data_IF_009549790611
#
_entry.id   IF_009549790611
#
_cell.length_a   1.000
_cell.length_b   1.000
_cell.length_c   1.000
_cell.angle_alpha   90.00
_cell.angle_beta   90.00
_cell.angle_gamma   90.00
#
_symmetry.space_group_name_H-M   'P 1'
#
loop_
_entity.id
_entity.type
_entity.pdbx_description
1 polymer ?
#
# COMPACT_ATOMS: atom_id res chain seq x y z
N UNK A 1 -14.35 -52.18 -46.41
CA UNK A 1 -14.71 -52.74 -47.99
C UNK A 1 -16.37 -51.60 -48.14
N UNK A 2 -15.98 -50.61 -48.60
CA UNK A 2 -16.87 -49.49 -48.80
C UNK A 2 -17.39 -49.80 -50.02
N UNK A 3 -18.63 -49.63 -50.44
CA UNK A 3 -19.27 -48.60 -51.13
C UNK A 3 -19.78 -47.63 -51.20
N UNK A 4 -19.35 -46.38 -51.58
CA UNK A 4 -19.77 -45.84 -52.80
C UNK A 4 -21.00 -45.27 -52.70
N UNK A 5 -20.75 -43.72 -54.02
CA UNK A 5 -21.95 -42.92 -54.42
C UNK A 5 -22.96 -42.21 -53.90
N UNK A 6 -23.05 -40.82 -54.61
CA UNK A 6 -22.53 -40.34 -55.25
C UNK A 6 -22.31 -38.92 -55.73
N UNK A 7 -22.00 -38.08 -56.64
CA UNK A 7 -21.40 -37.15 -56.91
C UNK A 7 -22.65 -35.58 -56.92
N UNK A 8 -22.50 -34.67 -56.35
CA UNK A 8 -22.75 -33.35 -57.04
C UNK A 8 -24.44 -33.18 -57.78
N UNK A 9 -25.01 -32.03 -57.51
CA UNK A 9 -25.02 -30.67 -58.03
C UNK A 9 -25.71 -29.77 -57.01
N UNK A 10 -24.88 -28.30 -58.09
CA UNK A 10 -25.20 -26.70 -56.76
C UNK A 10 -26.69 -26.31 -57.09
N UNK A 11 -26.86 -25.71 -56.20
CA UNK A 11 -27.47 -24.39 -56.43
C UNK A 11 -27.42 -23.84 -55.31
N UNK A 12 -26.38 -22.52 -55.24
CA UNK A 12 -26.53 -21.17 -54.70
C UNK A 12 -27.81 -20.66 -55.08
N UNK A 13 -27.97 -19.92 -53.88
CA UNK A 13 -29.20 -19.13 -53.71
C UNK A 13 -28.50 -18.22 -52.20
N UNK A 14 -28.23 -16.48 -52.63
CA UNK A 14 -28.26 -16.17 -51.65
C UNK A 14 -29.24 -15.02 -51.31
N UNK A 15 -29.54 -15.41 -50.07
CA UNK A 15 -30.35 -14.65 -49.29
C UNK A 15 -29.67 -13.28 -48.04
N UNK A 16 -29.94 -11.88 -48.38
CA UNK A 16 -29.49 -11.15 -47.65
C UNK A 16 -30.39 -10.71 -46.38
N UNK A 17 -30.23 -10.71 -45.37
CA UNK A 17 -29.50 -9.36 -44.62
C UNK A 17 -30.98 -9.71 -43.57
N UNK A 18 -30.08 -9.97 -42.25
CA UNK A 18 -30.53 -9.12 -40.67
C UNK A 18 -29.89 -9.59 -39.99
N UNK A 19 -28.71 -9.00 -38.85
CA UNK A 19 -28.26 -9.70 -37.88
C UNK A 19 -28.38 -8.42 -37.34
N UNK A 20 -29.70 -8.58 -36.18
CA UNK A 20 -29.70 -7.93 -35.03
C UNK A 20 -29.52 -8.67 -33.66
N UNK A 21 -27.95 -8.46 -33.81
CA UNK A 21 -27.20 -9.10 -32.59
C UNK A 21 -27.58 -7.71 -31.25
N UNK A 22 -27.91 -8.31 -30.22
CA UNK A 22 -28.67 -7.53 -29.09
C UNK A 22 -27.45 -8.02 -28.69
N UNK A 23 -25.88 -7.16 -28.68
CA UNK A 23 -24.74 -7.30 -27.79
C UNK A 23 -25.05 -6.43 -26.69
N UNK A 24 -25.89 -7.46 -25.88
CA UNK A 24 -25.88 -7.10 -24.31
C UNK A 24 -24.21 -7.32 -23.83
N UNK A 25 -23.47 -6.17 -23.65
CA UNK A 25 -22.52 -6.38 -22.96
C UNK A 25 -22.80 -5.57 -21.12
N UNK A 26 -23.24 -6.39 -20.93
CA UNK A 26 -23.22 -6.22 -19.24
C UNK A 26 -22.02 -6.62 -18.87
N UNK A 27 -20.77 -5.36 -18.79
CA UNK A 27 -19.49 -5.97 -18.58
C UNK A 27 -19.86 -5.11 -17.47
N UNK A 28 -20.17 -5.74 -16.22
CA UNK A 28 -20.42 -6.05 -14.33
C UNK A 28 -18.86 -5.88 -13.99
N UNK A 29 -17.68 -4.86 -14.76
CA UNK A 29 -16.41 -4.98 -14.07
C UNK A 29 -15.96 -5.06 -12.55
N UNK A 30 -16.24 -6.56 -12.13
CA UNK A 30 -15.46 -6.94 -11.40
C UNK A 30 -14.41 -7.64 -11.81
N UNK A 31 -13.06 -6.73 -12.42
CA UNK A 31 -12.02 -7.25 -12.67
C UNK A 31 -11.64 -7.81 -11.59
N UNK A 32 -10.72 -8.58 -11.19
CA UNK A 32 -10.08 -9.07 -10.07
C UNK A 32 -9.08 -8.29 -9.81
N UNK A 33 -9.34 -7.17 -8.62
CA UNK A 33 -8.37 -6.63 -8.22
C UNK A 33 -6.92 -7.44 -8.00
N UNK A 34 -6.00 -7.43 -8.60
CA UNK A 34 -5.04 -7.88 -8.43
C UNK A 34 -4.62 -8.31 -6.97
N UNK A 35 -4.24 -9.36 -6.48
CA UNK A 35 -4.29 -9.70 -4.78
C UNK A 35 -3.29 -8.73 -4.78
N UNK A 36 -3.07 -7.63 -3.69
CA UNK A 36 -1.82 -6.67 -3.03
C UNK A 36 -1.16 -7.40 -3.20
N UNK A 37 0.32 -7.68 -3.48
CA UNK A 37 1.63 -8.02 -3.16
C UNK A 37 2.29 -7.66 -1.65
N UNK A 38 2.32 -9.00 -0.96
CA UNK A 38 2.37 -8.37 0.72
C UNK A 38 3.71 -8.00 0.56
N UNK A 39 4.75 -7.78 -0.31
CA UNK A 39 5.84 -6.86 -0.27
C UNK A 39 5.76 -5.53 0.26
N UNK A 40 6.86 -5.62 1.51
CA UNK A 40 6.87 -4.03 1.99
C UNK A 40 8.18 -3.75 0.98
N UNK A 41 8.91 -3.66 0.92
CA UNK A 41 10.24 -3.25 0.05
C UNK A 41 10.13 -2.77 -1.57
N UNK A 42 10.32 -2.19 -1.93
CA UNK A 42 10.54 -1.79 -3.57
C UNK A 42 9.06 -1.12 -3.84
N UNK A 43 8.67 -0.43 -2.52
CA UNK A 43 7.17 0.63 -2.64
C UNK A 43 7.44 1.25 -2.43
N UNK A 44 6.44 2.65 -2.98
CA UNK A 44 6.73 3.76 -2.06
C UNK A 44 5.10 3.37 -1.19
N UNK A 45 5.33 3.81 -0.01
CA UNK A 45 4.47 3.68 0.94
C UNK A 45 3.59 5.29 1.57
N UNK A 46 2.64 5.60 1.59
CA UNK A 46 1.96 6.72 1.62
C UNK A 46 0.81 6.69 3.06
N UNK A 47 1.37 8.03 4.06
CA UNK A 47 0.11 7.61 5.34
C UNK A 47 -0.59 7.94 4.86
N UNK A 48 -2.15 7.71 5.42
CA UNK A 48 -3.68 8.10 5.39
C UNK A 48 -3.71 7.82 6.84
N UNK A 49 -3.62 7.31 7.59
CA UNK A 49 -4.07 8.08 9.26
C UNK A 49 -3.17 7.77 10.08
N UNK A 50 -3.15 8.26 10.86
CA UNK A 50 -2.27 8.49 12.11
C UNK A 50 -2.92 8.58 13.57
N UNK A 51 -3.20 7.46 14.15
CA UNK A 51 -3.96 6.71 15.37
C UNK A 51 -3.19 6.93 16.61
N UNK A 52 -3.57 8.29 17.53
CA UNK A 52 -2.49 8.20 18.39
C UNK A 52 -3.21 7.86 19.67
N UNK A 53 -4.77 7.81 19.34
CA UNK A 53 -5.80 7.45 20.88
C UNK A 53 -7.03 6.99 19.89
N UNK A 54 -8.02 5.60 20.24
CA UNK A 54 -8.92 5.24 19.91
C UNK A 54 -10.53 6.56 18.90
N UNK A 55 -9.94 7.59 20.05
CA UNK A 55 -11.03 8.41 19.64
C UNK A 55 -10.63 9.64 18.69
N UNK A 56 -9.04 9.24 18.74
CA UNK A 56 -8.08 10.48 18.08
C UNK A 56 -8.20 10.22 16.37
N UNK A 57 -8.92 8.97 15.92
CA UNK A 57 -8.66 8.14 14.82
C UNK A 57 -8.48 9.87 13.80
N UNK A 58 -7.13 10.01 13.32
CA UNK A 58 -7.09 11.54 12.23
C UNK A 58 -6.34 10.60 10.77
N UNK A 59 -7.53 10.93 10.03
CA UNK A 59 -7.28 10.66 8.86
C UNK A 59 -6.53 12.02 8.15
N UNK A 60 -5.39 11.73 7.54
CA UNK A 60 -4.77 12.95 6.73
C UNK A 60 -5.59 13.02 5.34
N UNK A 61 -5.72 14.09 5.40
CA UNK A 61 -6.74 14.62 3.91
C UNK A 61 -6.21 14.31 2.72
N UNK A 62 -6.78 13.82 1.86
CA UNK A 62 -6.14 13.91 0.52
C UNK A 62 -5.48 15.22 -0.23
N UNK A 63 -6.14 16.12 0.32
CA UNK A 63 -6.07 17.49 -0.40
C UNK A 63 -5.02 18.32 0.45
N UNK A 64 -3.90 17.21 1.47
CA UNK A 64 -2.67 17.84 2.17
C UNK A 64 -1.78 18.40 0.75
N UNK A 65 -0.85 19.57 0.76
CA UNK A 65 0.47 19.61 -0.16
C UNK A 65 1.30 18.59 0.77
N UNK A 66 1.40 17.45 0.05
CA UNK A 66 2.86 16.92 0.23
C UNK A 66 2.49 16.09 1.23
N UNK A 67 1.83 14.74 1.04
CA UNK A 67 1.23 13.94 1.87
C UNK A 67 3.01 12.95 2.86
N UNK A 68 2.88 12.45 3.90
CA UNK A 68 3.89 11.72 4.07
C UNK A 68 3.85 10.67 3.74
N UNK A 69 5.34 9.88 3.03
CA UNK A 69 5.26 9.15 2.61
C UNK A 69 6.89 8.77 2.68
N UNK A 70 6.47 7.21 2.90
CA UNK A 70 8.39 6.21 3.13
C UNK A 70 8.41 5.20 2.37
N UNK A 71 9.52 5.24 2.15
CA UNK A 71 10.16 4.05 1.35
C UNK A 71 11.11 2.97 2.14
N UNK A 72 10.55 1.59 2.57
CA UNK A 72 11.69 0.76 3.59
C UNK A 72 12.32 -0.20 2.22
N UNK A 73 13.67 -0.11 2.70
CA UNK A 73 14.75 -1.23 2.77
C UNK A 73 14.82 -2.30 3.58
N UNK A 74 15.84 -3.22 3.19
CA UNK A 74 16.49 -3.83 3.66
C UNK A 74 16.73 -4.00 5.38
N UNK A 75 17.37 -2.79 5.69
CA UNK A 75 17.72 -2.34 6.38
C UNK A 75 17.71 -0.52 6.81
N UNK A 76 17.16 -0.08 5.98
CA UNK A 76 16.87 1.06 6.33
C UNK A 76 15.29 1.66 5.63
N UNK A 77 14.95 3.03 6.48
CA UNK A 77 13.56 3.81 5.84
C UNK A 77 14.02 4.68 4.86
N UNK A 78 13.51 5.60 4.08
CA UNK A 78 13.74 6.67 3.92
C UNK A 78 12.46 7.38 3.12
N UNK A 79 12.00 8.87 3.48
CA UNK A 79 10.87 9.18 3.16
C UNK A 79 10.61 10.97 3.28
N UNK A 80 9.70 11.07 3.97
CA UNK A 80 8.99 12.24 4.33
C UNK A 80 8.26 12.66 5.54
N UNK A 81 8.14 13.37 6.24
CA UNK A 81 6.80 13.24 7.45
C UNK A 81 5.88 14.60 6.86
N UNK A 82 5.69 14.86 5.22
CA UNK A 82 4.99 16.14 5.28
C UNK A 82 6.12 17.40 5.03
N UNK A 83 6.86 17.51 6.08
CA UNK A 83 7.56 18.81 5.85
C UNK A 83 8.97 18.42 6.39
N UNK A 84 9.25 17.73 6.69
CA UNK A 84 11.07 17.24 7.13
C UNK A 84 11.50 15.52 6.54
N UNK A 85 12.32 15.93 5.25
CA UNK A 85 12.93 14.39 5.29
C UNK A 85 13.37 13.73 6.24
N UNK A 86 13.29 12.41 6.20
CA UNK A 86 13.96 12.07 7.19
C UNK A 86 14.93 10.23 6.40
N UNK A 87 15.85 9.83 7.39
CA UNK A 87 16.43 7.95 6.70
C UNK A 87 16.82 7.72 8.20
N UNK A 88 16.66 6.65 8.38
CA UNK A 88 16.45 6.10 9.49
C UNK A 88 16.56 4.62 8.97
N UNK A 89 17.57 3.70 10.00
CA UNK A 89 18.35 2.67 10.03
C UNK A 89 17.55 2.11 11.02
N UNK A 90 17.08 0.47 10.37
CA UNK A 90 16.11 -0.15 10.66
C UNK A 90 17.17 -1.81 11.04
N UNK A 91 16.01 -2.46 11.69
CA UNK A 91 16.44 -4.15 12.44
C UNK A 91 14.78 -4.68 12.52
N UNK A 92 14.93 -5.82 12.04
CA UNK A 92 13.76 -6.25 12.07
C UNK A 92 13.95 -7.60 12.87
N UNK A 93 12.33 -8.11 13.43
CA UNK A 93 12.90 -9.18 14.06
C UNK A 93 11.36 -10.24 14.51
N UNK A 94 11.37 -11.19 14.61
CA UNK A 94 10.26 -12.23 14.69
C UNK A 94 10.55 -13.18 15.98
N UNK A 95 9.86 -12.69 17.22
CA UNK A 95 9.93 -13.95 18.36
C UNK A 95 11.60 -13.75 18.90
N UNK A 96 11.66 -12.30 18.97
CA UNK A 96 13.09 -11.50 19.28
C UNK A 96 14.35 -12.53 18.72
N UNK A 97 14.27 -13.13 17.50
CA UNK A 97 14.93 -13.56 16.73
C UNK A 97 15.20 -12.52 15.32
N UNK A 98 16.56 -12.23 14.97
CA UNK A 98 16.84 -11.10 13.89
C UNK A 98 16.57 -11.66 12.44
N UNK A 99 15.65 -10.89 11.73
CA UNK A 99 15.28 -11.31 10.50
C UNK A 99 15.27 -10.42 9.79
N UNK A 100 15.22 -10.69 8.17
CA UNK A 100 14.86 -9.78 7.03
C UNK A 100 12.85 -9.24 7.12
N UNK A 101 13.05 -8.15 6.47
CA UNK A 101 11.51 -7.66 6.51
C UNK A 101 10.35 -8.54 5.84
N UNK A 102 10.74 -9.52 5.36
CA UNK A 102 9.70 -10.45 4.59
C UNK A 102 9.30 -11.36 5.96
N UNK A 103 10.31 -11.95 6.41
CA UNK A 103 10.14 -13.01 7.13
C UNK A 103 9.77 -12.38 9.01
N UNK A 104 10.12 -11.20 9.63
CA UNK A 104 10.00 -10.06 10.43
C UNK A 104 8.02 -10.30 11.06
N UNK A 105 8.01 -9.61 12.08
CA UNK A 105 6.42 -9.03 12.22
C UNK A 105 6.95 -7.85 13.24
N UNK A 106 7.83 -7.83 13.58
CA UNK A 106 8.52 -6.32 14.29
C UNK A 106 9.56 -5.09 13.84
N UNK A 107 9.44 -4.08 13.77
CA UNK A 107 10.38 -3.26 13.51
C UNK A 107 10.82 -2.19 14.70
N UNK A 108 12.30 -2.11 14.61
CA UNK A 108 12.81 -1.39 15.27
C UNK A 108 13.74 -0.27 14.90
N UNK A 109 13.80 1.16 15.27
CA UNK A 109 14.16 2.40 14.58
C UNK A 109 15.84 2.01 15.52
N UNK A 110 16.93 1.51 14.93
CA UNK A 110 18.13 1.62 15.13
C UNK A 110 18.70 3.04 15.60
N UNK A 111 18.13 4.26 14.94
CA UNK A 111 18.83 5.49 14.46
C UNK A 111 17.65 6.05 13.49
N UNK A 112 16.93 7.25 14.22
CA UNK A 112 16.35 8.35 12.89
C UNK A 112 16.95 9.82 12.47
N UNK A 113 17.12 10.28 11.50
CA UNK A 113 17.80 11.48 11.25
C UNK A 113 16.85 12.12 10.48
N UNK A 114 16.41 13.32 10.77
CA UNK A 114 15.98 14.38 10.18
C UNK A 114 16.03 15.14 9.39
N UNK A 115 16.21 16.01 8.20
CA UNK A 115 16.74 17.18 8.03
C UNK A 115 16.22 18.37 8.14
N UNK A 116 16.50 19.56 7.96
CA UNK A 116 15.74 21.03 8.46
C UNK A 116 14.45 20.62 8.01
N UNK A 117 13.22 20.98 9.08
CA UNK A 117 11.98 21.39 8.55
C UNK A 117 11.81 22.65 7.10
N UNK A 118 11.08 22.24 6.34
CA UNK A 118 10.36 22.77 5.41
C UNK A 118 10.25 24.04 6.16
N UNK A 119 10.19 25.57 6.19
CA UNK A 119 9.88 26.77 6.23
C UNK A 119 9.05 27.21 6.05
N UNK A 120 8.42 26.89 4.47
CA UNK A 120 7.31 26.98 4.67
C UNK A 120 6.19 25.76 4.72
N UNK A 121 6.31 25.00 5.73
CA UNK A 121 5.25 24.14 5.48
C UNK A 121 4.07 24.93 6.80
N UNK A 122 3.28 24.60 6.47
CA UNK A 122 2.00 25.22 6.68
C UNK A 122 0.98 23.72 6.89
N UNK A 123 -0.28 24.55 8.24
CA UNK A 123 -1.65 23.97 7.96
C UNK A 123 -1.32 22.47 8.02
N UNK A 124 -1.73 21.36 7.54
CA UNK A 124 -2.22 19.87 8.39
C UNK A 124 -1.22 19.14 8.07
N UNK A 125 0.11 19.66 7.27
CA UNK A 125 0.94 19.00 6.72
C UNK A 125 2.44 19.18 8.07
N UNK A 126 2.07 20.40 8.78
CA UNK A 126 2.71 20.55 10.01
C UNK A 126 2.16 19.76 11.35
N UNK A 127 1.09 19.23 11.32
CA UNK A 127 0.43 18.44 12.06
C UNK A 127 0.83 17.06 11.70
N UNK A 128 1.14 16.95 10.76
CA UNK A 128 1.04 15.52 10.65
C UNK A 128 2.90 15.29 10.46
N UNK A 129 3.66 16.57 10.59
CA UNK A 129 5.37 16.41 10.63
C UNK A 129 5.34 16.16 12.06
N UNK A 130 4.48 16.76 13.33
CA UNK A 130 4.93 16.53 14.28
C UNK A 130 4.86 15.29 14.84
N UNK A 131 3.01 14.90 15.09
CA UNK A 131 2.80 13.76 14.94
C UNK A 131 3.81 12.41 14.62
N UNK A 132 4.04 12.57 13.34
CA UNK A 132 4.79 11.23 12.58
C UNK A 132 6.50 11.60 13.62
N UNK A 133 7.30 12.44 13.76
CA UNK A 133 8.45 12.62 14.32
C UNK A 133 8.14 12.58 15.83
N UNK A 134 7.12 12.46 16.89
CA UNK A 134 7.76 11.85 18.01
C UNK A 134 6.78 10.25 17.95
N UNK A 135 6.72 9.60 16.56
CA UNK A 135 6.52 8.22 16.47
C UNK A 135 7.71 7.56 15.96
N UNK A 136 8.03 8.09 14.87
CA UNK A 136 9.36 7.84 14.16
C UNK A 136 10.52 8.52 15.24
N UNK A 137 10.57 7.47 16.51
CA UNK A 137 12.39 8.19 16.91
C UNK A 137 12.82 7.01 17.33
N UNK A 138 13.99 7.23 17.17
CA UNK A 138 15.34 6.41 17.57
C UNK A 138 14.69 5.18 18.83
N UNK A 139 15.30 3.93 18.66
CA UNK A 139 14.84 2.94 19.72
C UNK A 139 13.45 2.41 20.17
N UNK A 140 12.46 3.51 18.82
CA UNK A 140 10.92 2.96 18.71
C UNK A 140 11.05 1.36 18.42
N UNK A 141 9.93 0.86 19.01
CA UNK A 141 9.22 -0.66 18.14
C UNK A 141 8.28 -0.39 17.62
N UNK A 142 7.96 -0.79 16.20
CA UNK A 142 6.59 -1.55 15.84
C UNK A 142 6.31 -2.67 15.28
N UNK A 143 4.77 -3.57 15.75
CA UNK A 143 4.95 -4.51 15.06
C UNK A 143 3.98 -4.19 13.98
N UNK A 144 4.58 -4.44 12.94
CA UNK A 144 3.70 -4.05 11.37
C UNK A 144 3.34 -5.52 10.34
N UNK A 145 2.24 -5.23 10.24
CA UNK A 145 1.11 -5.51 9.07
C UNK A 145 0.89 -5.23 7.71
N UNK A 146 0.97 -6.51 6.82
CA UNK A 146 0.55 -5.72 5.38
C UNK A 146 -0.31 -6.99 5.14
N UNK A 147 -1.35 -6.14 4.77
CA UNK A 147 -2.65 -7.18 4.11
C UNK A 147 -2.33 -7.14 2.49
N UNK A 148 -3.65 -7.66 1.49
CA UNK A 148 -3.92 -8.03 0.59
C UNK A 148 -4.42 -6.40 -0.18
N UNK A 149 -4.86 -5.75 0.53
CA UNK A 149 -5.30 -4.77 0.11
C UNK A 149 -4.27 -3.45 -0.30
N UNK A 150 -2.88 -4.17 0.07
CA UNK A 150 -1.71 -3.11 0.11
C UNK A 150 -1.75 -1.74 1.40
N UNK A 151 -2.12 -2.38 2.17
CA UNK A 151 -2.16 -1.54 3.51
C UNK A 151 -1.02 -2.42 4.32
N UNK A 152 -0.27 -1.30 4.36
CA UNK A 152 0.55 -1.37 5.68
C UNK A 152 0.43 -0.93 7.06
N UNK A 153 -0.04 -1.34 8.30
CA UNK A 153 -0.22 -0.76 9.57
C UNK A 153 1.27 -1.05 10.08
N UNK A 154 1.57 0.26 10.99
CA UNK A 154 2.95 0.06 11.73
C UNK A 154 2.04 0.51 13.37
N UNK A 155 1.97 -0.45 14.21
CA UNK A 155 1.29 -0.37 15.40
C UNK A 155 2.27 -0.23 16.43
N UNK A 156 2.98 0.90 17.75
CA UNK A 156 3.88 1.06 18.48
C UNK A 156 3.77 0.04 19.22
N UNK A 157 5.07 -0.76 19.97
CA UNK A 157 5.21 -1.72 20.31
C UNK A 157 5.08 -0.78 21.95
N UNK A 158 3.71 -1.08 22.64
CA UNK A 158 4.18 -0.15 23.81
C UNK A 158 3.14 -1.71 25.13
N UNK A 159 2.83 -1.10 26.31
CA UNK A 159 2.00 -2.13 26.92
C UNK A 159 1.09 -1.48 27.16
N UNK A 160 0.40 -0.61 26.34
CA UNK A 160 -0.73 0.22 26.19
C UNK A 160 -2.20 -0.46 25.30
N UNK A 161 -3.46 -0.47 26.04
CA UNK A 161 -4.37 -1.50 25.62
C UNK A 161 -4.57 -0.64 24.05
N UNK A 162 -4.36 0.50 23.93
CA UNK A 162 -5.04 1.29 22.37
C UNK A 162 -3.80 1.77 22.19
N UNK A 163 -2.50 1.25 21.79
CA UNK A 163 -1.13 1.60 21.23
C UNK A 163 -1.22 2.25 19.40
N UNK A 164 -0.54 3.50 19.79
CA UNK A 164 -0.43 4.47 18.48
C UNK A 164 0.32 3.46 17.37
N UNK A 165 -0.71 3.94 15.80
CA UNK A 165 -0.71 3.33 14.66
C UNK A 165 -0.55 4.27 13.58
N UNK A 166 0.51 3.94 12.59
CA UNK A 166 0.04 4.71 11.57
C UNK A 166 -0.27 3.32 10.20
N UNK A 167 -1.15 4.27 9.47
CA UNK A 167 -1.94 3.89 8.67
C UNK A 167 -1.31 4.25 7.45
N UNK A 168 -0.59 3.02 6.76
CA UNK A 168 0.24 3.67 4.99
C UNK A 168 -0.47 2.63 3.78
N UNK A 169 -0.79 3.15 2.86
CA UNK A 169 -1.14 2.52 1.39
C UNK A 169 -0.49 2.38 0.47
N UNK A 170 0.50 1.39 -0.30
CA UNK A 170 0.89 1.29 -1.63
C UNK A 170 0.90 2.49 -2.28
N UNK A 171 2.01 3.14 -2.74
CA UNK A 171 1.38 4.84 -4.15
C UNK A 171 2.71 3.16 -4.99
N UNK A 172 2.20 2.07 -5.89
CA UNK A 172 3.00 1.53 -7.03
C UNK A 172 3.58 0.38 -6.20
#
# INVERSE_FOLDING_TARGET
MLPSHPRARAAAAAALGAVTLLTACGSEDDAPQPAGDDRIVDKQWQVVSINIAPDAASTIPESIPHAPEFSFGESTMVGTTGCTRLAARLSYTADDERENIRDGNKLHFDEVKYDDTDEDCEGGSVWADNLLRNLISSDNDFIYTVNSNNQLILELDTDEVDSPSIKLVSRG
#
